data_IF_771992409034
#
_entry.id   IF_771992409034
#
_cell.length_a   1.000
_cell.length_b   1.000
_cell.length_c   1.000
_cell.angle_alpha   90.00
_cell.angle_beta   90.00
_cell.angle_gamma   90.00
#
_symmetry.space_group_name_H-M   'P 1'
#
loop_
_entity.id
_entity.type
_entity.pdbx_description
1 polymer ?
#
# COMPACT_ATOMS: atom_id res chain seq x y z
N UNK A 1 2.85 -17.72 1.98
CA UNK A 1 2.09 -18.46 1.00
C UNK A 1 3.57 -18.80 -0.33
N UNK A 2 3.47 -19.69 -1.06
CA UNK A 2 4.97 -20.17 -1.59
C UNK A 2 5.59 -19.03 -2.47
N UNK A 3 4.29 -18.24 -3.35
CA UNK A 3 4.98 -17.02 -3.99
C UNK A 3 5.24 -16.09 -3.30
N UNK A 4 4.74 -15.95 -1.97
CA UNK A 4 5.36 -14.85 -1.27
C UNK A 4 6.78 -14.99 -0.26
N UNK A 5 7.05 -16.38 -0.25
CA UNK A 5 8.21 -16.57 0.46
C UNK A 5 9.07 -16.73 -0.38
N UNK A 6 9.11 -16.99 -1.36
CA UNK A 6 10.19 -17.03 -2.36
C UNK A 6 10.47 -15.94 -3.48
N UNK A 7 9.88 -14.97 -3.21
CA UNK A 7 9.69 -13.41 -3.40
C UNK A 7 10.58 -12.77 -2.56
N UNK A 8 9.88 -12.60 -0.93
CA UNK A 8 10.79 -12.32 0.06
C UNK A 8 12.18 -12.86 0.35
N UNK A 9 12.01 -13.94 0.03
CA UNK A 9 13.11 -14.42 0.92
C UNK A 9 14.50 -14.38 -0.65
N UNK A 10 14.22 -13.80 -1.57
CA UNK A 10 15.19 -13.38 -2.76
C UNK A 10 15.45 -11.66 -2.53
N UNK A 11 14.31 -11.38 -2.21
CA UNK A 11 14.82 -9.86 -1.89
C UNK A 11 15.59 -9.31 -0.91
N UNK A 12 14.87 -9.83 0.47
CA UNK A 12 15.48 -9.85 1.75
C UNK A 12 17.34 -10.11 1.32
N UNK A 13 18.13 -10.56 0.16
CA UNK A 13 19.50 -10.66 0.28
C UNK A 13 20.12 -9.23 -0.39
N UNK A 14 18.79 -9.14 -1.03
CA UNK A 14 19.35 -7.40 -1.58
C UNK A 14 18.87 -6.20 -1.26
N UNK A 15 18.01 -5.87 -0.62
CA UNK A 15 17.37 -4.64 0.18
C UNK A 15 17.17 -5.21 1.61
N UNK A 16 17.58 -3.95 2.67
CA UNK A 16 17.01 -3.40 3.21
C UNK A 16 15.70 -2.95 3.64
N UNK A 17 14.86 -2.04 2.59
CA UNK A 17 13.35 -1.54 2.71
C UNK A 17 12.89 -1.45 1.37
N UNK A 18 12.02 -2.06 1.58
CA UNK A 18 11.05 -2.52 0.00
C UNK A 18 10.01 -1.62 0.39
N UNK A 19 9.11 -0.88 -0.66
CA UNK A 19 7.80 -0.30 -0.56
C UNK A 19 7.29 -1.98 -1.39
N UNK A 20 5.57 -1.92 -0.28
CA UNK A 20 5.02 -3.03 -0.50
C UNK A 20 3.64 -2.29 -1.43
N UNK A 21 3.47 -3.15 -2.58
CA UNK A 21 2.28 -2.45 -3.57
C UNK A 21 1.34 -2.92 -2.82
N UNK A 22 0.13 -2.38 -3.32
CA UNK A 22 -1.26 -2.68 -2.50
C UNK A 22 -2.40 -3.70 -3.05
N UNK A 23 -2.10 -3.86 -4.44
CA UNK A 23 -2.88 -4.03 -5.70
C UNK A 23 -2.67 -5.78 -4.95
N UNK A 24 -3.25 -6.17 -3.96
CA UNK A 24 -3.04 -8.29 -3.78
C UNK A 24 -4.99 -7.78 -4.51
N UNK A 25 -5.46 -8.86 -4.37
CA UNK A 25 -6.98 -9.75 -4.53
C UNK A 25 -7.62 -10.26 -3.19
N UNK A 26 -8.49 -9.72 -2.31
CA UNK A 26 -8.36 -8.29 -2.66
C UNK A 26 -7.56 -7.37 -1.88
N UNK A 27 -7.53 -5.92 -2.94
CA UNK A 27 -6.59 -4.88 -2.27
C UNK A 27 -6.39 -4.36 -0.99
N UNK A 28 -5.54 -3.97 -0.40
CA UNK A 28 -4.81 -3.61 0.56
C UNK A 28 -5.32 -1.97 0.63
N UNK A 29 -6.69 -1.37 1.52
CA UNK A 29 -7.29 -0.31 1.59
C UNK A 29 -6.91 0.42 2.55
N UNK A 30 -7.10 -0.32 3.89
CA UNK A 30 -7.01 0.12 4.76
C UNK A 30 -5.79 -0.31 6.07
N UNK A 31 -5.77 0.55 7.12
CA UNK A 31 -4.48 0.32 7.82
C UNK A 31 -4.98 -1.04 8.66
N UNK A 32 -6.04 -1.66 8.90
CA UNK A 32 -5.88 -2.56 9.76
C UNK A 32 -5.71 -3.90 8.35
N UNK A 33 -5.93 -3.86 7.18
CA UNK A 33 -5.27 -4.58 5.80
C UNK A 33 -3.76 -4.47 6.17
N UNK A 34 -3.22 -3.43 6.29
CA UNK A 34 -2.05 -2.79 6.01
C UNK A 34 -1.21 -3.40 6.79
N UNK A 35 -1.36 -3.52 8.32
CA UNK A 35 -1.11 -4.03 9.62
C UNK A 35 -1.02 -5.82 9.40
N UNK A 36 -2.15 -6.32 8.84
CA UNK A 36 -2.43 -8.05 8.80
C UNK A 36 -1.39 -8.25 7.39
N UNK A 37 -1.33 -7.55 6.66
CA UNK A 37 -0.25 -8.34 5.34
C UNK A 37 1.19 -7.86 5.80
N UNK A 38 1.17 -6.75 6.60
CA UNK A 38 2.95 -6.53 6.78
C UNK A 38 3.41 -7.92 7.98
N UNK A 39 2.49 -8.24 8.79
CA UNK A 39 2.64 -9.32 9.67
C UNK A 39 2.55 -10.72 8.80
N UNK A 40 1.91 -10.65 8.13
CA UNK A 40 2.05 -11.83 7.27
C UNK A 40 3.58 -11.88 6.55
N UNK A 41 3.83 -10.88 5.99
CA UNK A 41 5.12 -10.53 5.34
C UNK A 41 6.39 -11.08 6.31
N UNK A 42 6.26 -10.44 7.42
CA UNK A 42 7.29 -10.59 8.50
C UNK A 42 7.13 -12.14 8.74
N UNK A 43 6.18 -12.32 9.08
CA UNK A 43 6.20 -14.29 9.30
C UNK A 43 6.93 -14.99 8.30
N UNK A 44 6.90 -14.52 7.23
CA UNK A 44 7.46 -15.56 5.99
C UNK A 44 8.76 -15.01 5.77
N UNK A 45 9.75 -13.98 6.31
CA UNK A 45 10.38 -13.06 6.04
C UNK A 45 11.47 -14.68 6.62
N UNK A 46 13.16 -15.16 5.98
CA UNK A 46 14.03 -16.01 6.49
C UNK A 46 14.52 -15.60 7.97
N UNK A 47 15.08 -16.29 9.01
CA UNK A 47 15.44 -16.02 9.82
C UNK A 47 16.70 -15.09 9.61
N UNK A 48 17.04 -13.96 10.44
CA UNK A 48 18.00 -13.00 10.68
C UNK A 48 17.39 -12.04 9.36
N UNK A 49 16.37 -11.95 8.64
CA UNK A 49 16.26 -10.87 7.71
C UNK A 49 16.46 -9.80 8.45
N UNK A 50 17.03 -8.68 7.93
CA UNK A 50 17.02 -7.37 8.34
C UNK A 50 15.60 -6.18 7.13
N UNK A 51 14.83 -7.30 6.68
CA UNK A 51 14.06 -6.48 5.24
C UNK A 51 13.17 -5.80 6.50
N UNK A 52 12.38 -4.58 5.82
CA UNK A 52 11.55 -3.67 6.56
C UNK A 52 10.56 -3.42 5.40
N UNK A 53 9.34 -4.06 5.64
CA UNK A 53 8.39 -3.42 4.78
C UNK A 53 7.59 -2.19 5.00
N UNK A 54 7.78 -1.66 4.01
CA UNK A 54 6.98 -0.17 3.53
C UNK A 54 5.78 -0.07 3.80
N UNK A 55 4.51 0.00 4.25
CA UNK A 55 3.19 -0.38 3.60
C UNK A 55 2.74 0.57 2.90
N UNK A 56 2.16 0.12 1.86
CA UNK A 56 0.83 1.45 1.10
C UNK A 56 -0.29 0.98 0.91
N UNK A 57 -1.41 2.19 0.91
CA UNK A 57 -2.40 1.82 0.64
C UNK A 57 -3.27 1.91 -0.07
N UNK A 58 -3.95 1.79 -1.29
CA UNK A 58 -4.50 1.48 -2.60
C UNK A 58 -5.01 2.60 -2.66
N UNK A 59 -5.30 3.41 -3.54
CA UNK A 59 -6.33 4.63 -3.71
C UNK A 59 -7.54 4.24 -4.30
N UNK A 60 -8.49 3.85 -3.41
CA UNK A 60 -9.95 3.87 -4.25
C UNK A 60 -11.02 4.98 -4.19
N UNK A 61 -12.22 5.18 -4.83
CA UNK A 61 -13.01 5.95 -4.72
C UNK A 61 -13.94 5.88 -3.33
N UNK A 62 -13.16 5.11 -2.20
CA UNK A 62 -13.60 4.69 -1.03
C UNK A 62 -13.10 5.15 0.13
N UNK A 63 -11.89 5.52 -0.04
CA UNK A 63 -10.42 5.84 0.48
C UNK A 63 -10.99 7.15 0.98
N UNK A 64 -11.14 7.72 2.42
CA UNK A 64 -11.79 8.54 3.10
C UNK A 64 -10.46 9.64 3.57
N UNK A 65 -10.49 10.77 3.91
CA UNK A 65 -9.63 11.43 4.44
C UNK A 65 -9.14 11.05 6.02
N UNK A 66 -10.03 10.25 6.32
CA UNK A 66 -10.09 10.00 7.84
C UNK A 66 -8.95 8.45 7.81
N UNK A 67 -9.06 7.86 6.93
CA UNK A 67 -8.35 6.65 6.24
C UNK A 67 -6.89 7.03 6.70
N UNK A 68 -6.79 7.82 5.53
CA UNK A 68 -5.06 8.51 5.30
C UNK A 68 -4.53 9.63 6.75
N UNK A 69 -5.76 10.28 7.14
CA UNK A 69 -4.81 10.65 8.67
C UNK A 69 -4.42 9.69 9.79
N UNK A 70 -4.93 8.07 9.75
CA UNK A 70 -4.96 7.30 11.01
C UNK A 70 -4.00 6.46 10.18
N UNK A 71 -3.50 6.43 8.95
CA UNK A 71 -2.77 5.61 8.10
C UNK A 71 -1.59 6.54 8.86
N UNK A 72 -1.43 7.82 8.23
CA UNK A 72 -0.03 7.99 9.23
C UNK A 72 0.20 8.70 9.93
N UNK A 73 -0.94 8.88 10.89
CA UNK A 73 -0.43 8.82 12.44
C UNK A 73 0.24 7.03 12.72
N UNK A 74 -0.49 6.17 12.27
CA UNK A 74 -0.07 4.58 13.03
C UNK A 74 1.38 4.46 12.51
N UNK A 75 2.14 5.68 11.50
CA UNK A 75 3.67 5.05 11.02
C UNK A 75 3.77 4.06 10.69
N UNK A 76 3.11 3.00 10.48
CA UNK A 76 3.33 1.91 9.55
C UNK A 76 2.87 2.02 8.28
N UNK A 77 1.98 2.72 7.72
CA UNK A 77 1.86 3.13 5.92
C UNK A 77 2.51 3.88 5.85
N UNK A 78 3.59 3.88 4.54
CA UNK A 78 4.67 5.26 4.20
C UNK A 78 3.90 5.66 3.06
N UNK A 79 2.82 5.30 2.18
CA UNK A 79 2.26 5.81 1.51
C UNK A 79 0.57 5.05 0.81
N UNK A 80 0.40 6.53 -0.37
CA UNK A 80 -1.19 6.05 -0.67
C UNK A 80 -0.53 5.60 -2.64
N UNK A 81 -0.79 4.12 -2.72
CA UNK A 81 -0.71 4.06 -4.23
C UNK A 81 -2.33 4.16 -5.12
N UNK A 82 -1.97 5.08 -6.01
CA UNK A 82 -3.19 5.14 -6.96
C UNK A 82 -2.77 4.20 -8.54
N UNK A 83 -3.98 3.35 -8.75
CA UNK A 83 -3.63 2.60 -10.36
C UNK A 83 -5.03 3.32 -10.89
N UNK A 84 -4.74 3.89 -12.25
CA UNK A 84 -6.35 4.23 -13.18
C UNK A 84 -6.59 2.88 -13.15
N UNK A 85 -7.93 2.86 -13.25
CA UNK A 85 -9.12 1.31 -13.33
C UNK A 85 -8.38 1.05 -14.79
N UNK A 86 -8.09 -0.09 -14.79
CA UNK A 86 -8.01 -1.26 -15.88
C UNK A 86 -6.86 -1.02 -15.94
N UNK A 87 -5.59 -0.14 -16.14
CA UNK A 87 -4.50 0.14 -16.15
C UNK A 87 -3.41 -0.96 -16.57
N UNK A 88 -3.79 -2.20 -15.26
CA UNK A 88 -2.57 -2.46 -14.97
C UNK A 88 -3.18 -3.60 -14.26
N UNK A 89 -2.70 -4.88 -13.89
CA UNK A 89 -2.83 -5.96 -13.31
C UNK A 89 -3.71 -5.34 -11.68
N UNK A 90 -4.55 -6.26 -11.37
CA UNK A 90 -5.29 -5.88 -10.43
C UNK A 90 -5.62 -4.60 -10.19
N UNK A 91 -6.13 -3.89 -10.75
CA UNK A 91 -6.62 -2.18 -11.45
C UNK A 91 -7.68 -1.49 -10.80
N UNK A 92 -8.58 -3.05 -11.26
CA UNK A 92 -10.54 -2.57 -11.50
C UNK A 92 -10.85 -2.28 -10.31
N UNK A 93 -10.21 -1.47 -9.09
CA UNK A 93 -10.63 -1.55 -7.94
C UNK A 93 -10.10 0.41 -7.99
N UNK A 94 -9.19 0.48 -8.63
CA UNK A 94 -8.74 2.00 -9.00
C UNK A 94 -9.64 2.85 -9.07
N UNK A 95 -9.43 4.34 -9.17
CA UNK A 95 -10.17 5.74 -9.52
C UNK A 95 -9.87 5.98 -11.07
N UNK A 96 -10.75 6.14 -11.64
CA UNK A 96 -10.34 6.37 -12.91
C UNK A 96 -9.64 7.80 -13.18
N UNK A 97 -9.05 8.22 -14.25
CA UNK A 97 -8.30 9.58 -14.01
C UNK A 97 -9.43 10.48 -14.57
N UNK A 98 -10.35 10.55 -15.13
CA UNK A 98 -11.85 10.86 -14.88
C UNK A 98 -12.68 11.06 -14.03
N UNK A 99 -12.78 10.52 -13.22
CA UNK A 99 -13.53 10.51 -12.02
C UNK A 99 -12.61 10.93 -10.23
N UNK A 100 -10.96 11.51 -10.38
CA UNK A 100 -10.61 12.04 -10.05
C UNK A 100 -10.79 12.79 -9.13
N UNK A 101 -11.70 13.72 -9.16
CA UNK A 101 -12.40 14.32 -8.34
C UNK A 101 -13.22 14.01 -7.10
N UNK A 102 -13.47 12.87 -7.09
CA UNK A 102 -14.23 11.94 -6.06
C UNK A 102 -13.27 11.54 -4.79
N UNK A 103 -11.92 11.87 -5.35
CA UNK A 103 -10.89 11.81 -4.41
C UNK A 103 -10.04 12.62 -3.69
N UNK A 104 -10.36 13.89 -4.68
CA UNK A 104 -9.63 15.20 -4.36
C UNK A 104 -9.33 15.60 -2.59
N UNK A 105 -10.73 15.27 -1.98
CA UNK A 105 -10.56 15.78 -0.34
C UNK A 105 -9.88 14.48 0.35
N UNK A 106 -9.63 13.46 -0.48
CA UNK A 106 -8.62 12.56 0.65
C UNK A 106 -7.27 13.18 -0.31
N UNK A 107 -6.98 13.40 -1.11
CA UNK A 107 -5.61 14.24 -1.79
C UNK A 107 -4.69 15.14 -0.86
N UNK A 108 -6.03 16.09 -0.36
CA UNK A 108 -5.96 17.22 0.32
C UNK A 108 -5.75 16.85 1.56
N UNK A 109 -6.28 15.79 2.42
CA UNK A 109 -5.71 15.36 3.09
C UNK A 109 -4.46 14.31 3.57
N UNK A 110 -4.13 13.73 2.04
CA UNK A 110 -3.03 13.24 1.82
C UNK A 110 -1.40 14.98 2.30
N UNK A 111 -1.93 15.40 1.43
CA UNK A 111 -1.00 16.36 1.62
C UNK A 111 -0.87 16.88 3.11
N UNK A 112 -1.53 17.38 3.49
CA UNK A 112 -2.05 18.03 4.85
C UNK A 112 -1.44 17.11 5.96
N UNK A 113 -1.09 15.98 6.25
CA UNK A 113 -0.07 14.64 7.02
C UNK A 113 0.81 14.68 6.36
N UNK A 114 1.12 15.03 5.10
CA UNK A 114 2.66 14.58 4.16
C UNK A 114 2.49 12.86 4.20
N UNK A 115 1.59 12.37 3.80
CA UNK A 115 1.46 11.07 2.87
C UNK A 115 1.47 11.22 1.82
N UNK A 116 2.71 10.47 0.58
CA UNK A 116 2.73 10.60 -0.34
C UNK A 116 1.47 9.95 -1.21
N UNK A 117 1.35 10.10 -2.11
CA UNK A 117 0.83 9.82 -3.73
C UNK A 117 1.60 9.11 -4.61
N UNK A 118 1.61 7.59 -5.21
CA UNK A 118 2.61 7.08 -5.56
C UNK A 118 1.48 6.62 -6.74
N UNK A 119 1.65 6.98 -8.14
CA UNK A 119 1.05 7.13 -9.37
C UNK A 119 1.57 6.03 -10.06
N UNK A 120 0.84 5.09 -10.66
CA UNK A 120 1.45 4.01 -11.93
C UNK A 120 1.94 5.02 -12.30
#
# INVERSE_FOLDING_TARGET
GPMMEAALAHSARYVQRAIIMPNLVPPVRTLAEAVQYRDRIQAALPEGSALQPLMTLYLTGQTTPDDVREAAKSGVVKAVKWYPAGATTNSDAGVKETDLAVVYPTLKAMAEVGLPLLCH
#
